data_IF_612939542352
#
_entry.id   IF_612939542352
#
_cell.length_a   1.000
_cell.length_b   1.000
_cell.length_c   1.000
_cell.angle_alpha   90.00
_cell.angle_beta   90.00
_cell.angle_gamma   90.00
#
_symmetry.space_group_name_H-M   'P 1'
#
loop_
_entity.id
_entity.type
_entity.pdbx_description
1 polymer ?
#
# COMPACT_ATOMS: atom_id res chain seq x y z
N UNK A 1 -12.93 1.77 -10.26
CA UNK A 1 -12.95 1.26 -8.84
C UNK A 1 -13.98 2.49 -8.67
N UNK A 2 -14.43 3.23 -9.05
CA UNK A 2 -14.95 4.51 -8.30
C UNK A 2 -13.86 6.15 -7.97
N UNK A 3 -14.48 6.98 -7.50
CA UNK A 3 -13.63 8.00 -7.49
C UNK A 3 -12.53 7.60 -6.05
N UNK A 4 -11.71 8.17 -6.25
CA UNK A 4 -9.87 7.88 -5.42
C UNK A 4 -10.15 9.42 -4.04
N UNK A 5 -9.86 9.17 -3.31
CA UNK A 5 -9.64 10.27 -2.39
C UNK A 5 -8.69 11.35 -3.25
N UNK A 6 -9.00 13.06 -3.42
CA UNK A 6 -7.76 13.44 -3.79
C UNK A 6 -6.42 13.51 -3.07
N UNK A 7 -6.52 13.35 -1.64
CA UNK A 7 -5.05 13.46 -0.50
C UNK A 7 -4.65 11.92 -0.96
N UNK A 8 -5.35 11.02 -1.52
CA UNK A 8 -4.81 9.82 -1.82
C UNK A 8 -3.66 9.85 -3.19
N UNK A 9 -4.30 10.65 -4.25
CA UNK A 9 -3.72 10.46 -5.64
C UNK A 9 -2.15 10.44 -6.16
N UNK A 10 -1.08 11.82 -5.02
CA UNK A 10 0.04 11.26 -5.09
C UNK A 10 0.81 10.33 -5.10
N UNK A 11 0.10 9.29 -4.43
CA UNK A 11 0.65 7.89 -3.94
C UNK A 11 0.36 6.94 -4.97
N UNK A 12 0.03 7.41 -5.97
CA UNK A 12 -0.24 5.93 -7.19
C UNK A 12 0.93 6.66 -8.43
N UNK A 13 0.74 5.23 -8.51
CA UNK A 13 1.56 5.96 -10.24
C UNK A 13 0.75 5.50 -11.34
N UNK A 14 1.00 5.75 -12.55
CA UNK A 14 0.59 5.86 -13.62
C UNK A 14 -0.16 4.20 -14.01
N UNK A 15 0.56 3.06 -13.22
CA UNK A 15 -0.19 1.94 -13.53
C UNK A 15 -0.91 1.58 -12.36
N UNK A 16 -2.08 3.05 -11.51
CA UNK A 16 -2.22 2.55 -10.56
C UNK A 16 -3.64 1.47 -11.29
N UNK A 17 -3.67 0.05 -10.90
CA UNK A 17 -4.98 -0.50 -11.19
C UNK A 17 -6.33 -0.28 -9.94
N UNK A 18 -7.24 -0.01 -10.16
CA UNK A 18 -8.21 0.85 -9.71
C UNK A 18 -10.04 -0.12 -10.47
N UNK A 19 -9.68 -1.26 -9.56
CA UNK A 19 -11.75 -1.63 -9.95
C UNK A 19 -12.43 -2.39 -9.12
N UNK A 20 -13.73 -2.21 -9.35
CA UNK A 20 -14.91 -2.51 -8.62
C UNK A 20 -15.09 -3.86 -9.03
N UNK A 21 -14.95 -4.97 -8.82
CA UNK A 21 -15.02 -6.09 -9.25
C UNK A 21 -17.02 -6.86 -9.25
N UNK A 22 -17.90 -6.95 -10.36
CA UNK A 22 -19.54 -7.51 -9.74
C UNK A 22 -19.05 -8.50 -8.82
N UNK A 23 -20.57 -8.76 -7.86
CA UNK A 23 -20.45 -10.08 -7.22
C UNK A 23 -20.82 -11.54 -7.82
N UNK A 24 -20.21 -12.74 -7.42
CA UNK A 24 -20.82 -14.13 -8.60
C UNK A 24 -19.73 -14.53 -9.09
N UNK A 25 -19.52 -15.66 -9.10
CA UNK A 25 -18.69 -16.85 -9.95
C UNK A 25 -18.31 -16.38 -10.94
N UNK A 26 -18.66 -15.38 -11.92
CA UNK A 26 -17.71 -14.56 -12.78
C UNK A 26 -17.01 -13.79 -12.46
N UNK A 27 -16.96 -13.49 -10.92
CA UNK A 27 -15.80 -12.04 -10.27
C UNK A 27 -14.62 -13.35 -10.44
N UNK A 28 -14.80 -15.01 -9.36
CA UNK A 28 -14.26 -15.67 -8.85
C UNK A 28 -13.05 -16.00 -10.40
N UNK A 29 -13.67 -16.34 -11.68
CA UNK A 29 -12.81 -16.12 -12.35
C UNK A 29 -12.06 -15.47 -12.78
N UNK A 30 -12.13 -14.37 -12.54
CA UNK A 30 -11.74 -13.20 -13.13
C UNK A 30 -10.34 -12.65 -12.33
N UNK A 31 -10.89 -13.13 -10.92
CA UNK A 31 -9.74 -13.22 -9.39
C UNK A 31 -8.50 -14.37 -9.92
N UNK A 32 -9.02 -15.54 -9.95
CA UNK A 32 -8.19 -16.40 -10.22
C UNK A 32 -7.55 -16.82 -11.67
N UNK A 33 -7.97 -15.62 -12.75
CA UNK A 33 -7.60 -15.15 -13.68
C UNK A 33 -6.82 -14.19 -14.22
N UNK A 34 -7.38 -13.23 -14.79
CA UNK A 34 -6.69 -11.92 -15.00
C UNK A 34 -6.37 -11.36 -13.88
N UNK A 35 -6.71 -11.37 -12.76
CA UNK A 35 -6.70 -10.36 -11.11
C UNK A 35 -5.36 -10.95 -11.08
N UNK A 36 -5.13 -12.28 -10.76
CA UNK A 36 -3.65 -12.93 -10.38
C UNK A 36 -2.51 -12.73 -11.34
N UNK A 37 -3.08 -12.94 -13.08
CA UNK A 37 -1.75 -12.58 -14.18
C UNK A 37 -1.32 -11.39 -13.74
N UNK A 38 -2.41 -10.39 -13.20
CA UNK A 38 -2.23 -8.87 -13.32
C UNK A 38 -1.11 -8.73 -11.76
N UNK A 39 -1.45 -9.58 -10.64
CA UNK A 39 -0.57 -9.28 -9.73
C UNK A 39 0.96 -9.96 -9.84
N UNK A 40 0.74 -11.04 -10.54
CA UNK A 40 1.80 -11.53 -10.47
C UNK A 40 3.17 -10.71 -11.26
N UNK A 41 2.69 -9.87 -12.68
CA UNK A 41 3.35 -9.08 -13.35
C UNK A 41 3.57 -8.45 -12.75
N UNK A 42 2.90 -7.64 -11.78
CA UNK A 42 3.42 -6.49 -10.95
C UNK A 42 4.47 -7.05 -9.81
N UNK A 43 4.45 -7.87 -9.50
CA UNK A 43 5.45 -8.76 -8.48
C UNK A 43 6.88 -8.63 -9.33
N UNK A 44 6.09 -9.57 -10.30
CA UNK A 44 7.68 -9.96 -11.53
C UNK A 44 8.40 -8.54 -11.64
N UNK A 45 7.91 -7.39 -11.85
CA UNK A 45 8.07 -6.23 -12.35
C UNK A 45 8.66 -5.69 -11.57
N UNK A 46 7.93 -5.40 -9.76
CA UNK A 46 8.72 -4.90 -8.91
C UNK A 46 10.09 -5.56 -7.87
N UNK A 47 10.29 -7.09 -7.97
CA UNK A 47 11.43 -7.79 -8.22
C UNK A 47 12.29 -7.34 -9.28
N UNK A 48 12.06 -7.54 -10.50
CA UNK A 48 13.13 -7.17 -11.61
C UNK A 48 13.88 -5.21 -10.81
N UNK A 49 12.82 -4.64 -10.84
CA UNK A 49 13.14 -3.10 -10.21
C UNK A 49 14.41 -3.53 -9.12
N UNK A 50 14.10 -4.14 -8.14
CA UNK A 50 14.60 -4.32 -7.14
C UNK A 50 16.42 -4.88 -7.41
N UNK A 51 16.17 -6.03 -7.97
CA UNK A 51 17.65 -6.78 -8.64
C UNK A 51 18.55 -5.57 -9.48
N UNK A 52 17.89 -4.71 -10.18
CA UNK A 52 18.15 -3.49 -10.90
C UNK A 52 19.14 -2.39 -10.44
N UNK A 53 18.32 -2.36 -8.89
CA UNK A 53 18.27 -1.05 -8.21
C UNK A 53 19.66 -1.29 -7.61
N UNK A 54 20.71 0.07 -7.66
CA UNK A 54 21.56 0.25 -7.42
C UNK A 54 21.49 1.50 -6.29
N UNK A 55 22.54 1.79 -5.06
CA UNK A 55 22.30 2.46 -4.29
C UNK A 55 22.45 4.11 -4.52
N UNK A 56 21.67 4.80 -4.13
CA UNK A 56 21.64 6.44 -4.30
C UNK A 56 22.42 7.09 -3.55
N UNK A 57 22.41 8.35 -4.25
CA UNK A 57 24.00 9.05 -2.82
C UNK A 57 22.42 9.55 -1.97
N UNK A 58 23.49 9.86 -0.98
CA UNK A 58 22.62 10.09 0.50
C UNK A 58 21.59 11.06 0.30
N UNK A 59 21.54 12.33 -0.06
CA UNK A 59 21.15 13.63 -0.49
C UNK A 59 19.46 12.71 -0.72
N UNK A 60 19.77 11.85 -1.73
CA UNK A 60 18.55 10.97 -2.83
C UNK A 60 18.09 10.33 -2.37
N UNK A 61 19.03 9.70 -0.92
CA UNK A 61 18.27 8.54 -0.29
C UNK A 61 17.44 9.14 1.50
N UNK A 62 18.01 10.80 1.29
CA UNK A 62 16.88 11.16 2.60
C UNK A 62 15.83 11.87 1.99
N UNK A 63 16.03 12.27 0.52
CA UNK A 63 14.52 12.51 -0.06
C UNK A 63 13.39 11.51 -0.41
N UNK A 64 14.31 10.28 -0.75
CA UNK A 64 13.29 9.06 -0.64
C UNK A 64 12.80 8.63 0.24
N UNK A 65 13.38 9.02 2.07
CA UNK A 65 12.80 7.84 3.29
C UNK A 65 12.09 9.58 3.36
N UNK A 66 11.91 10.46 3.53
CA UNK A 66 10.84 11.44 3.20
C UNK A 66 9.64 11.40 2.54
N UNK A 67 9.38 11.15 1.34
CA UNK A 67 8.93 10.27 0.36
C UNK A 67 8.02 9.13 1.51
N UNK A 68 8.75 8.07 1.82
CA UNK A 68 8.56 6.65 2.25
C UNK A 68 7.55 7.09 3.88
N UNK A 69 8.47 7.95 4.66
CA UNK A 69 7.46 8.69 5.66
C UNK A 69 5.94 9.17 5.72
N UNK A 70 6.09 9.97 4.76
CA UNK A 70 4.61 10.69 4.11
C UNK A 70 3.66 9.49 3.91
N UNK A 71 4.28 8.65 3.09
CA UNK A 71 2.83 7.43 2.69
C UNK A 71 2.71 6.30 3.91
N UNK A 72 3.87 6.54 4.28
CA UNK A 72 2.87 5.57 5.86
C UNK A 72 2.93 6.07 6.68
N UNK A 73 2.91 7.55 6.86
CA UNK A 73 2.21 8.20 8.18
C UNK A 73 0.62 8.31 7.69
N UNK A 74 0.59 8.95 6.12
CA UNK A 74 -0.90 8.80 5.33
C UNK A 74 -1.54 7.34 5.62
N UNK A 75 -1.23 6.29 5.65
CA UNK A 75 -1.85 5.11 5.20
C UNK A 75 -1.82 4.79 6.80
N UNK A 76 -1.10 4.80 7.82
CA UNK A 76 -1.50 4.87 9.09
C UNK A 76 -2.68 5.90 9.76
N UNK A 77 -2.89 6.90 9.44
CA UNK A 77 -4.14 8.20 9.84
C UNK A 77 -5.24 7.54 8.78
N UNK A 78 -5.11 6.91 7.48
CA UNK A 78 -6.36 6.80 6.79
C UNK A 78 -6.72 5.39 6.10
N UNK A 79 -6.18 4.38 6.88
CA UNK A 79 -6.33 3.25 6.57
C UNK A 79 -7.47 2.45 6.78
N UNK A 80 -8.48 2.31 5.74
CA UNK A 80 -9.68 1.81 5.31
C UNK A 80 -10.05 0.98 6.64
N UNK A 81 -9.36 -0.20 6.43
CA UNK A 81 -9.28 -1.23 7.32
C UNK A 81 -9.42 -0.53 8.83
N UNK A 82 -9.11 0.05 9.24
CA UNK A 82 -9.42 0.88 10.90
C UNK A 82 -10.75 0.38 11.66
N UNK A 83 -11.70 1.06 10.56
CA UNK A 83 -13.05 0.66 10.92
C UNK A 83 -13.61 -0.80 11.41
N UNK A 84 -12.93 -1.72 10.29
CA UNK A 84 -13.42 -2.88 10.74
C UNK A 84 -12.44 -3.64 11.44
N UNK A 85 -11.48 -3.82 11.73
CA UNK A 85 -10.57 -3.95 12.70
C UNK A 85 -10.91 -3.57 13.69
N UNK A 86 -11.34 -2.17 14.07
CA UNK A 86 -11.21 -1.62 15.28
C UNK A 86 -12.77 -2.48 16.16
N UNK A 87 -13.96 -3.04 15.11
CA UNK A 87 -14.80 -3.74 15.48
C UNK A 87 -14.98 -5.06 15.92
N UNK A 88 -13.95 -5.62 15.26
CA UNK A 88 -13.09 -6.96 15.30
C UNK A 88 -12.31 -7.31 16.88
N UNK A 89 -11.35 -6.21 17.40
CA UNK A 89 -10.43 -6.16 18.10
C UNK A 89 -10.50 -5.12 19.19
N UNK A 90 -11.30 -4.19 18.96
CA UNK A 90 -11.20 -2.78 20.12
C UNK A 90 -9.98 -1.87 18.93
N UNK A 91 -10.26 -0.82 20.10
CA UNK A 91 -9.63 0.70 19.07
C UNK A 91 -8.02 0.15 19.70
N UNK A 92 -7.88 0.02 20.68
CA UNK A 92 -6.54 -0.18 21.41
C UNK A 92 -5.42 -0.95 20.27
N UNK A 93 -6.20 -2.19 20.20
CA UNK A 93 -5.35 -3.73 19.26
C UNK A 93 -5.18 -3.13 18.14
N UNK A 94 -6.32 -1.99 17.34
CA UNK A 94 -6.12 -1.80 16.07
C UNK A 94 -5.33 -0.49 15.86
N UNK A 95 -5.13 0.68 16.63
CA UNK A 95 -3.74 1.83 16.68
C UNK A 95 -2.51 0.93 16.93
N UNK A 96 -2.64 -0.18 17.82
CA UNK A 96 -1.42 -0.57 18.13
C UNK A 96 -0.99 -1.02 16.41
N UNK A 97 -1.75 -2.35 16.11
CA UNK A 97 -1.31 -2.80 14.94
C UNK A 97 -1.16 -2.13 13.67
N UNK A 98 -1.66 -0.91 13.77
CA UNK A 98 -1.59 -0.20 12.23
C UNK A 98 -0.09 0.46 12.51
N UNK A 99 0.22 0.93 13.46
CA UNK A 99 1.48 2.03 14.10
C UNK A 99 2.54 1.23 14.24
N UNK A 100 2.19 -0.33 14.77
CA UNK A 100 3.56 -1.24 14.47
C UNK A 100 3.72 -2.39 14.02
N UNK A 101 3.14 -2.55 13.08
CA UNK A 101 2.98 -4.10 12.41
C UNK A 101 2.44 -3.10 10.65
N UNK A 102 1.91 -2.83 10.82
CA UNK A 102 1.39 -2.15 9.19
C UNK A 102 1.96 -1.00 8.72
N UNK A 103 2.74 -0.16 9.35
CA UNK A 103 3.04 1.00 8.92
C UNK A 103 4.27 1.81 10.12
N UNK A 104 5.18 0.63 10.51
CA UNK A 104 6.17 1.05 11.19
C UNK A 104 7.06 2.01 11.03
N UNK A 105 7.52 2.13 10.30
CA UNK A 105 9.08 2.94 9.79
C UNK A 105 9.19 3.68 10.87
N UNK A 106 8.22 4.88 11.38
CA UNK A 106 8.83 5.40 12.46
C UNK A 106 9.29 5.11 13.25
N UNK A 107 9.47 3.98 13.63
CA UNK A 107 9.67 3.01 15.05
C UNK A 107 11.29 2.82 14.49
N UNK A 108 11.39 2.69 13.34
CA UNK A 108 13.15 1.85 12.44
C UNK A 108 14.07 3.37 12.45
N UNK A 109 13.11 4.25 12.21
CA UNK A 109 13.87 5.76 11.46
C UNK A 109 13.17 6.68 12.02
N UNK A 110 13.52 6.78 13.50
CA UNK A 110 12.71 8.28 13.82
C UNK A 110 13.56 9.40 13.59
N UNK A 111 12.87 10.81 13.74
CA UNK A 111 13.42 12.08 13.64
C UNK A 111 14.66 12.40 14.17
#
# INVERSE_FOLDING_TARGET
GGPIPAEAEPYFSPAFLWARLPLGESSDELISSTLFDAFAEYLNLYVDLVRAAQPVAEERSRFLLDGQRRYTHYRAEKDPARGMLSRFHGAGWTEAYIHEVLFDLGRHYPE
#
